data_IF_249847818461
#
_entry.id   IF_249847818461
#
_cell.length_a   1.000
_cell.length_b   1.000
_cell.length_c   1.000
_cell.angle_alpha   90.00
_cell.angle_beta   90.00
_cell.angle_gamma   90.00
#
_symmetry.space_group_name_H-M   'P 1'
#
loop_
_entity.id
_entity.type
_entity.pdbx_description
1 polymer ?
#
# COMPACT_ATOMS: atom_id res chain seq x y z
N UNK A 1 25.87 11.18 -6.83
CA UNK A 1 25.24 9.59 -6.66
C UNK A 1 24.72 9.23 -7.58
N UNK A 2 24.62 7.77 -7.34
CA UNK A 2 22.81 7.33 -8.83
C UNK A 2 22.43 6.38 -7.84
N UNK A 3 21.40 6.18 -7.42
CA UNK A 3 20.63 5.72 -7.01
C UNK A 3 19.61 4.77 -7.96
N UNK A 4 19.79 3.21 -7.72
CA UNK A 4 18.89 2.01 -8.23
C UNK A 4 17.21 1.66 -7.49
N UNK A 5 16.73 1.12 -8.21
CA UNK A 5 15.28 1.18 -7.74
C UNK A 5 14.46 0.05 -8.52
N UNK A 6 14.79 -1.30 -8.11
CA UNK A 6 14.14 -3.03 -8.60
C UNK A 6 12.61 -2.95 -7.94
N UNK A 7 11.42 -3.20 -8.80
CA UNK A 7 10.53 -3.48 -8.46
C UNK A 7 10.22 -4.51 -8.66
N UNK A 8 9.97 -5.91 -7.48
CA UNK A 8 9.33 -6.92 -7.50
C UNK A 8 7.61 -7.25 -8.39
N UNK A 9 7.17 -5.77 -8.42
CA UNK A 9 5.97 -6.11 -9.03
C UNK A 9 5.75 -6.80 -10.52
N UNK A 10 4.84 -7.84 -10.79
CA UNK A 10 4.49 -8.60 -11.54
C UNK A 10 3.07 -9.11 -11.60
N UNK A 11 2.17 -8.47 -10.80
CA UNK A 11 0.85 -9.01 -11.14
C UNK A 11 -0.27 -8.22 -11.56
N UNK A 12 0.42 -6.56 -11.56
CA UNK A 12 -0.16 -5.26 -12.28
C UNK A 12 0.94 -4.87 -12.70
N UNK A 13 0.37 -3.59 -13.92
CA UNK A 13 1.19 -2.65 -14.24
C UNK A 13 1.67 -1.39 -12.97
N UNK A 14 0.82 -1.30 -12.32
CA UNK A 14 0.95 0.01 -10.88
C UNK A 14 0.13 -0.83 -9.59
N UNK A 15 0.46 -0.12 -8.67
CA UNK A 15 -0.53 -0.43 -7.18
C UNK A 15 0.15 0.40 -6.23
N UNK A 16 -0.77 0.66 -5.59
CA UNK A 16 -0.21 1.05 -3.71
C UNK A 16 1.70 0.60 -3.33
N UNK A 17 1.84 0.04 -3.78
CA UNK A 17 3.39 -0.45 -3.12
C UNK A 17 4.42 0.17 -4.29
N UNK A 18 3.95 0.67 -4.97
CA UNK A 18 4.64 1.57 -6.02
C UNK A 18 4.85 2.89 -5.81
N UNK A 19 4.07 3.38 -5.15
CA UNK A 19 4.11 4.88 -5.21
C UNK A 19 5.13 5.36 -4.32
N UNK A 20 5.78 5.10 -2.84
CA UNK A 20 6.49 5.21 -1.86
C UNK A 20 7.57 5.41 -2.81
N UNK A 21 8.65 4.44 -3.45
CA UNK A 21 9.09 4.39 -4.10
C UNK A 21 9.93 4.81 -5.58
N UNK A 22 8.23 5.10 -6.44
CA UNK A 22 8.43 6.29 -7.15
C UNK A 22 8.22 7.68 -6.63
N UNK A 23 7.76 7.88 -5.80
CA UNK A 23 7.75 9.63 -5.19
C UNK A 23 8.76 9.51 -4.58
N UNK A 24 10.05 8.77 -3.74
CA UNK A 24 11.15 9.15 -3.58
C UNK A 24 12.29 9.22 -4.46
N UNK A 25 12.30 8.35 -5.35
CA UNK A 25 13.85 8.19 -6.71
C UNK A 25 13.07 9.51 -7.51
N UNK A 26 11.79 10.55 -7.94
CA UNK A 26 11.52 11.60 -8.41
C UNK A 26 12.22 13.00 -7.24
N UNK A 27 11.80 12.55 -5.78
CA UNK A 27 12.34 13.83 -4.98
C UNK A 27 13.92 13.85 -4.97
N UNK A 28 14.04 12.55 -5.19
CA UNK A 28 16.06 12.39 -5.44
C UNK A 28 16.43 12.73 -6.75
N UNK A 29 15.75 12.88 -7.64
CA UNK A 29 16.29 13.69 -9.12
C UNK A 29 15.71 14.98 -8.94
N UNK A 30 15.14 15.48 -7.84
CA UNK A 30 15.45 17.03 -8.02
C UNK A 30 15.72 17.64 -6.88
N UNK A 31 16.69 16.55 -5.55
CA UNK A 31 17.77 16.79 -5.06
C UNK A 31 19.07 16.90 -5.89
N UNK A 32 19.23 16.48 -7.18
CA UNK A 32 20.39 16.08 -8.22
C UNK A 32 21.27 14.93 -8.10
N UNK A 33 20.13 14.05 -7.56
CA UNK A 33 20.59 12.38 -7.90
C UNK A 33 20.21 12.38 -9.16
N UNK A 34 21.13 11.47 -9.58
CA UNK A 34 20.84 10.67 -10.36
C UNK A 34 19.80 9.33 -10.44
N UNK A 35 19.02 9.18 -11.05
CA UNK A 35 18.17 7.87 -10.63
C UNK A 35 18.04 6.82 -11.72
N UNK A 36 17.86 5.29 -11.65
CA UNK A 36 17.85 4.49 -12.32
C UNK A 36 16.56 3.52 -11.99
N UNK A 37 15.83 2.86 -12.01
CA UNK A 37 14.94 1.96 -12.44
C UNK A 37 14.70 0.49 -13.06
N UNK A 38 14.44 -0.44 -12.50
CA UNK A 38 14.09 -1.85 -13.47
C UNK A 38 13.09 -1.99 -12.77
N UNK A 39 11.67 -2.30 -13.86
CA UNK A 39 10.55 -2.68 -13.77
C UNK A 39 10.42 -3.35 -15.12
N UNK A 40 9.26 -3.99 -14.66
CA UNK A 40 8.57 -5.50 -15.64
C UNK A 40 8.00 -4.52 -16.73
N UNK A 41 7.86 -4.88 -17.75
CA UNK A 41 7.24 -4.45 -19.02
C UNK A 41 6.08 -4.65 -18.92
N UNK A 42 5.23 -3.64 -19.39
CA UNK A 42 3.79 -3.85 -19.36
C UNK A 42 3.25 -3.48 -20.72
N UNK A 43 2.10 -3.66 -21.31
CA UNK A 43 1.71 -3.29 -22.30
C UNK A 43 1.14 -1.90 -22.20
N UNK A 44 0.86 -1.80 -21.21
CA UNK A 44 0.62 0.06 -20.55
C UNK A 44 1.91 0.24 -19.79
N UNK A 45 2.23 1.64 -20.03
CA UNK A 45 3.47 2.52 -19.20
C UNK A 45 2.23 3.16 -18.19
N UNK A 46 2.55 3.06 -17.18
CA UNK A 46 2.45 3.53 -15.92
C UNK A 46 3.11 5.38 -15.71
N UNK A 47 2.01 5.83 -15.89
CA UNK A 47 2.27 7.46 -15.87
C UNK A 47 3.03 8.10 -14.70
N UNK A 48 3.70 7.34 -13.69
CA UNK A 48 4.64 7.71 -12.59
C UNK A 48 6.05 7.16 -13.37
N UNK A 49 6.28 6.13 -14.23
CA UNK A 49 7.32 5.95 -14.74
C UNK A 49 7.73 6.67 -16.07
N UNK A 50 6.74 7.34 -16.43
CA UNK A 50 7.32 8.23 -17.75
C UNK A 50 7.23 9.44 -16.92
N UNK A 51 6.71 9.71 -15.97
CA UNK A 51 7.21 11.07 -15.23
C UNK A 51 8.56 11.06 -15.25
N UNK A 52 9.49 9.86 -14.70
CA UNK A 52 10.59 9.56 -13.90
C UNK A 52 11.61 9.66 -15.00
N UNK A 53 11.30 9.00 -16.35
CA UNK A 53 12.08 8.99 -17.14
C UNK A 53 12.02 10.53 -18.29
N UNK A 54 10.76 11.14 -18.19
CA UNK A 54 10.91 12.57 -18.82
C UNK A 54 12.12 13.85 -17.84
N UNK A 55 11.88 13.11 -16.76
CA UNK A 55 13.19 14.15 -15.76
C UNK A 55 14.76 13.51 -15.53
N UNK A 56 14.84 12.36 -16.62
CA UNK A 56 16.58 12.07 -16.69
C UNK A 56 16.70 10.86 -16.37
N UNK A 57 15.58 9.67 -15.41
CA UNK A 57 15.56 8.38 -14.94
C UNK A 57 16.33 7.55 -16.25
N UNK A 58 16.68 6.59 -16.15
CA UNK A 58 17.19 5.34 -16.65
C UNK A 58 16.08 4.35 -16.04
N UNK A 59 14.95 4.22 -16.75
CA UNK A 59 14.18 3.45 -16.83
C UNK A 59 14.48 2.08 -17.70
N UNK A 60 14.73 0.54 -17.19
CA UNK A 60 14.95 -0.21 -17.87
C UNK A 60 13.89 -1.41 -17.39
N UNK A 61 13.16 -1.91 -18.85
CA UNK A 61 12.01 -2.93 -18.94
C UNK A 61 12.34 -4.26 -18.87
N UNK A 62 12.21 -5.16 -17.51
CA UNK A 62 12.54 -6.75 -17.83
C UNK A 62 11.47 -7.16 -18.58
N UNK A 63 11.82 -8.53 -19.16
CA UNK A 63 10.64 -9.68 -19.65
C UNK A 63 9.75 -8.61 -20.55
N UNK A 64 10.42 -7.50 -21.67
CA UNK A 64 10.13 -7.01 -22.90
C UNK A 64 9.83 -8.07 -24.22
N UNK A 65 8.82 -8.36 -24.29
CA UNK A 65 8.47 -8.77 -25.96
C UNK A 65 9.56 -8.88 -26.53
N UNK A 66 9.78 -9.96 -26.79
CA UNK A 66 11.32 -10.22 -28.10
C UNK A 66 10.69 -9.44 -29.35
N UNK A 67 10.95 -8.68 -30.21
CA UNK A 67 10.74 -8.33 -31.50
C UNK A 67 10.34 -9.06 -32.26
N UNK A 68 10.05 -9.11 -32.93
CA UNK A 68 9.58 -10.32 -34.14
C UNK A 68 10.63 -10.54 -34.78
N UNK A 69 10.92 -11.72 -35.66
CA UNK A 69 12.02 -12.39 -36.18
C UNK A 69 12.32 -11.27 -37.14
N UNK A 70 12.48 -11.06 -38.19
CA UNK A 70 12.67 -10.55 -38.83
C UNK A 70 13.39 -9.18 -38.50
N UNK A 71 13.39 -8.51 -37.57
CA UNK A 71 14.22 -7.45 -36.76
C UNK A 71 15.29 -8.18 -36.48
N UNK A 72 15.44 -9.51 -35.78
CA UNK A 72 16.48 -9.77 -35.52
C UNK A 72 18.01 -10.38 -35.87
N UNK A 73 17.84 -10.00 -37.55
CA UNK A 73 19.08 -10.74 -38.26
C UNK A 73 20.01 -9.61 -38.55
N UNK A 74 19.49 -8.43 -37.99
CA UNK A 74 20.14 -7.40 -37.62
C UNK A 74 20.54 -6.41 -36.88
N UNK A 75 20.44 -6.99 -35.39
CA UNK A 75 20.96 -6.70 -34.04
C UNK A 75 21.83 -7.80 -33.81
N UNK A 76 23.31 -7.00 -33.81
CA UNK A 76 24.14 -7.94 -33.13
C UNK A 76 23.79 -8.85 -31.73
N UNK A 77 24.08 -9.83 -31.22
CA UNK A 77 23.79 -11.02 -30.08
C UNK A 77 24.17 -10.12 -28.81
N UNK A 78 23.69 -9.10 -28.32
CA UNK A 78 23.93 -8.26 -27.32
C UNK A 78 23.47 -8.99 -26.32
N UNK A 79 24.65 -9.94 -25.71
CA UNK A 79 24.22 -10.72 -23.79
C UNK A 79 22.98 -9.38 -23.13
N UNK A 80 21.49 -9.69 -23.16
CA UNK A 80 21.22 -9.20 -21.54
C UNK A 80 22.09 -8.61 -21.01
N UNK A 81 22.16 -7.48 -21.32
CA UNK A 81 23.51 -6.91 -20.26
C UNK A 81 22.51 -6.56 -18.80
N UNK A 82 23.50 -7.09 -17.83
CA UNK A 82 22.60 -6.64 -16.43
C UNK A 82 22.52 -5.45 -15.97
N UNK A 83 21.15 -5.55 -15.68
CA UNK A 83 20.89 -3.70 -15.38
C UNK A 83 21.72 -3.30 -14.29
N UNK A 84 22.89 -4.08 -12.88
CA UNK A 84 23.71 -3.53 -12.73
C UNK A 84 24.69 -3.43 -12.76
N UNK A 85 25.11 -4.00 -14.12
CA UNK A 85 26.59 -3.82 -14.80
C UNK A 85 26.64 -2.67 -15.44
N UNK A 86 25.44 -2.32 -16.13
CA UNK A 86 25.57 -1.13 -16.95
C UNK A 86 24.82 0.28 -16.55
N UNK A 87 24.37 0.04 -15.32
CA UNK A 87 23.70 1.53 -14.63
C UNK A 87 24.91 1.51 -13.36
N UNK A 88 25.52 0.71 -12.56
CA UNK A 88 26.49 0.54 -11.57
C UNK A 88 26.05 1.64 -10.41
N UNK A 89 24.69 1.55 -9.90
CA UNK A 89 24.25 2.17 -9.08
C UNK A 89 24.99 2.24 -7.70
N UNK A 90 25.17 3.38 -6.95
CA UNK A 90 25.84 3.52 -5.20
C UNK A 90 25.23 2.79 -4.33
N UNK A 91 23.61 2.49 -4.78
CA UNK A 91 23.10 2.01 -3.63
C UNK A 91 21.65 1.01 -4.24
N UNK A 92 20.39 0.82 -4.03
CA UNK A 92 20.00 -0.32 -4.90
C UNK A 92 18.56 -0.05 -3.83
N UNK A 93 17.31 0.16 -4.15
CA UNK A 93 16.24 -0.12 -2.94
C UNK A 93 15.75 -1.48 -3.93
N UNK A 94 15.36 -2.42 -3.61
CA UNK A 94 15.15 -3.52 -3.90
C UNK A 94 12.95 -3.71 -3.07
N UNK A 95 12.09 -3.15 -3.77
CA UNK A 95 11.12 -2.98 -4.05
C UNK A 95 9.50 -4.49 -3.27
N UNK A 96 9.23 -4.60 -2.53
CA UNK A 96 8.47 -6.25 -2.72
C UNK A 96 7.09 -5.52 -2.36
N UNK A 97 5.87 -5.68 -3.26
CA UNK A 97 4.27 -5.81 -3.19
C UNK A 97 4.07 -7.09 -2.06
N UNK A 98 4.68 -7.92 -1.91
CA UNK A 98 4.23 -9.27 -1.32
C UNK A 98 6.03 -9.86 -0.71
N UNK A 99 5.72 -10.27 0.72
CA UNK A 99 6.97 -10.66 1.58
C UNK A 99 7.24 -11.83 0.15
N UNK A 100 6.54 -13.05 0.04
CA UNK A 100 6.92 -14.63 -1.15
C UNK A 100 7.22 -13.37 -2.11
N UNK A 101 7.92 -12.40 -2.60
CA UNK A 101 8.18 -12.02 -4.39
C UNK A 101 9.54 -12.83 -4.12
N UNK A 102 10.34 -13.03 -5.43
CA UNK A 102 11.99 -13.29 -5.25
C UNK A 102 12.37 -12.37 -5.09
N UNK A 103 13.51 -12.56 -4.83
CA UNK A 103 14.34 -11.16 -4.21
C UNK A 103 15.90 -11.40 -5.49
N UNK A 104 15.87 -12.03 -6.07
CA UNK A 104 17.11 -12.74 -7.15
C UNK A 104 18.40 -11.79 -7.50
N UNK A 105 17.66 -10.30 -7.69
CA UNK A 105 18.83 -8.99 -7.83
C UNK A 105 19.68 -8.93 -6.82
N UNK A 106 19.15 -9.45 -5.41
CA UNK A 106 20.09 -9.29 -4.11
C UNK A 106 21.41 -10.19 -4.11
N UNK A 107 21.25 -10.98 -4.96
CA UNK A 107 22.41 -12.15 -5.15
C UNK A 107 23.39 -11.14 -6.16
N UNK A 108 23.13 -10.36 -7.09
CA UNK A 108 23.56 -9.74 -8.25
C UNK A 108 24.44 -8.15 -7.46
N UNK A 109 23.95 -7.85 -6.72
CA UNK A 109 23.83 -6.55 -5.45
C UNK A 109 25.55 -7.63 -4.57
N UNK A 110 25.01 -8.39 -4.27
CA UNK A 110 26.13 -9.04 -3.52
C UNK A 110 27.69 -9.27 -4.61
N UNK A 111 27.17 -10.22 -5.47
CA UNK A 111 28.58 -9.97 -6.49
C UNK A 111 29.11 -8.99 -7.05
N UNK A 112 28.05 -7.68 -7.02
CA UNK A 112 28.83 -6.89 -7.48
C UNK A 112 29.40 -5.68 -6.30
N UNK A 113 29.63 -6.48 -4.82
CA UNK A 113 29.10 -5.34 -4.08
C UNK A 113 28.60 -4.37 -4.12
N UNK A 114 27.72 -3.81 -4.34
CA UNK A 114 26.75 -2.96 -4.64
C UNK A 114 25.71 -3.18 -3.13
N UNK A 115 25.47 -1.93 -2.41
CA UNK A 115 24.82 -1.97 -1.14
C UNK A 115 23.34 -1.56 -1.60
N UNK A 116 22.43 -2.58 -0.62
CA UNK A 116 21.14 -2.62 -1.39
C UNK A 116 19.59 -2.28 0.47
N UNK A 117 19.17 -1.55 0.27
CA UNK A 117 18.00 -2.15 0.92
C UNK A 117 16.52 -2.87 0.22
N UNK A 118 15.93 -3.38 1.11
CA UNK A 118 14.38 -3.99 0.59
C UNK A 118 13.89 -3.42 1.42
N UNK A 119 12.37 -2.78 0.91
CA UNK A 119 11.16 -2.31 0.78
C UNK A 119 9.62 -3.25 0.94
N UNK A 120 8.97 -3.85 1.87
CA UNK A 120 8.11 -4.76 1.83
C UNK A 120 6.66 -4.30 2.30
N UNK A 121 5.46 -3.87 1.74
CA UNK A 121 4.95 -3.21 1.42
C UNK A 121 3.71 -4.55 2.05
N UNK A 122 3.59 -5.35 2.24
CA UNK A 122 2.58 -6.31 2.64
C UNK A 122 3.03 -7.54 3.11
N UNK A 123 2.98 -8.17 4.18
CA UNK A 123 3.41 -9.72 4.79
C UNK A 123 2.05 -10.11 5.06
N UNK A 124 1.55 -11.53 5.05
CA UNK A 124 0.46 -12.15 4.89
C UNK A 124 0.66 -13.47 5.46
N UNK A 125 -0.04 -14.31 6.02
CA UNK A 125 -0.41 -14.93 6.43
C UNK A 125 -0.60 -16.23 5.71
N UNK A 126 -1.36 -15.80 4.51
CA UNK A 126 -1.70 -16.27 2.90
C UNK A 126 -1.13 -17.01 2.61
N UNK A 127 0.02 -16.48 2.38
CA UNK A 127 1.45 -16.73 1.67
C UNK A 127 2.65 -17.22 3.04
N UNK A 128 3.16 -18.58 2.27
CA UNK A 128 4.66 -18.72 3.24
C UNK A 128 5.52 -19.43 1.80
N UNK A 129 6.68 -19.07 2.55
CA UNK A 129 8.16 -19.18 1.82
C UNK A 129 8.00 -20.65 1.64
N UNK A 130 8.26 -21.41 0.73
CA UNK A 130 8.96 -22.74 0.48
C UNK A 130 10.18 -22.90 0.93
N UNK A 131 9.63 -24.30 2.07
CA UNK A 131 10.92 -24.47 3.14
C UNK A 131 12.67 -24.38 2.39
N UNK A 132 12.41 -25.16 1.25
CA UNK A 132 13.70 -25.22 0.27
C UNK A 132 14.41 -23.39 -0.18
N UNK A 133 13.51 -22.74 0.13
CA UNK A 133 13.90 -21.18 -0.28
C UNK A 133 14.20 -20.60 0.84
N UNK A 134 14.06 -21.21 2.60
CA UNK A 134 14.03 -20.18 3.41
C UNK A 134 15.75 -19.99 3.62
N UNK A 135 17.12 -20.31 2.79
CA UNK A 135 17.77 -20.10 3.28
C UNK A 135 18.60 -18.79 2.71
N UNK A 136 18.20 -19.09 1.13
CA UNK A 136 18.36 -17.78 -0.09
C UNK A 136 17.61 -16.51 0.76
N UNK A 137 16.30 -16.83 1.42
CA UNK A 137 15.25 -15.24 1.44
C UNK A 137 16.18 -15.45 2.97
N UNK A 138 16.45 -16.08 3.76
CA UNK A 138 17.32 -15.72 5.24
C UNK A 138 18.67 -14.92 5.09
N UNK A 139 19.31 -15.09 3.55
CA UNK A 139 20.65 -14.67 3.20
C UNK A 139 20.48 -13.01 2.96
N UNK A 140 18.90 -13.02 1.57
CA UNK A 140 19.35 -12.04 1.24
C UNK A 140 18.91 -11.01 2.36
N UNK A 141 18.19 -11.28 3.25
CA UNK A 141 17.45 -9.97 4.25
C UNK A 141 18.90 -9.64 4.99
N UNK A 142 19.73 -10.95 5.56
CA UNK A 142 21.01 -10.33 6.44
C UNK A 142 21.33 -9.76 5.72
N UNK A 143 21.85 -9.61 4.61
CA UNK A 143 22.67 -9.14 3.55
C UNK A 143 22.04 -7.45 3.47
N UNK A 144 21.15 -7.28 3.61
CA UNK A 144 20.53 -5.81 2.97
C UNK A 144 21.05 -4.94 4.17
N UNK A 145 21.57 -3.58 4.18
CA UNK A 145 21.78 -2.60 4.72
C UNK A 145 20.91 -2.15 5.42
N UNK A 146 19.69 -2.35 5.22
CA UNK A 146 18.16 -2.04 6.15
C UNK A 146 16.75 -3.18 5.28
N UNK A 147 16.08 -3.50 6.23
CA UNK A 147 14.36 -4.20 5.83
C UNK A 147 13.98 -2.83 6.23
N UNK A 148 13.02 -2.35 5.07
CA UNK A 148 11.89 -1.28 5.43
C UNK A 148 10.16 -1.98 5.73
N UNK A 149 10.03 -2.30 6.66
CA UNK A 149 8.44 -2.33 7.05
C UNK A 149 7.29 -1.37 7.05
N UNK A 150 6.45 -1.86 6.13
CA UNK A 150 5.11 0.10 6.74
C UNK A 150 4.77 -0.68 7.67
N UNK A 151 4.78 -1.67 8.88
CA UNK A 151 3.84 -1.83 10.15
C UNK A 151 5.00 -2.89 10.79
N UNK A 152 4.61 -3.08 12.32
CA UNK A 152 5.31 -4.04 12.91
C UNK A 152 4.58 -4.86 12.72
N UNK A 153 3.76 -5.18 12.87
CA UNK A 153 2.62 -6.46 11.86
C UNK A 153 3.66 -7.17 10.83
N UNK A 154 3.96 -6.34 9.69
CA UNK A 154 4.31 -6.92 8.66
C UNK A 154 5.46 -7.64 8.82
N UNK A 155 6.43 -6.66 9.59
CA UNK A 155 7.75 -7.25 10.24
C UNK A 155 7.42 -8.41 11.66
N UNK A 156 6.78 -8.65 11.82
CA UNK A 156 6.30 -9.86 13.07
C UNK A 156 6.03 -10.77 12.09
N UNK A 157 4.94 -10.58 10.84
CA UNK A 157 4.65 -11.75 10.06
C UNK A 157 5.92 -12.15 9.55
N UNK A 158 6.75 -11.67 9.03
CA UNK A 158 7.44 -12.17 7.70
C UNK A 158 8.90 -12.71 8.94
N UNK A 159 8.67 -12.48 9.81
CA UNK A 159 9.97 -13.05 11.16
C UNK A 159 9.74 -14.40 11.30
N UNK A 160 8.19 -14.94 11.69
CA UNK A 160 7.47 -15.70 11.75
C UNK A 160 7.57 -16.69 10.22
N UNK A 161 7.45 -15.98 9.37
CA UNK A 161 7.25 -16.97 7.93
C UNK A 161 8.66 -17.55 7.67
N UNK A 162 9.94 -16.62 8.06
CA UNK A 162 11.10 -16.85 7.65
C UNK A 162 11.85 -18.22 8.95
N UNK A 163 11.14 -17.62 9.78
CA UNK A 163 11.99 -18.17 11.10
C UNK A 163 13.52 -17.75 12.04
N UNK A 164 13.28 -16.04 11.35
CA UNK A 164 14.70 -15.40 11.61
C UNK A 164 13.89 -13.89 12.21
N UNK A 165 14.75 -13.10 13.29
CA UNK A 165 14.66 -12.20 13.70
C UNK A 165 15.43 -10.82 12.64
N UNK A 166 15.00 -9.83 12.44
CA UNK A 166 15.39 -8.92 11.81
C UNK A 166 16.36 -7.69 12.86
N UNK A 167 17.69 -7.71 12.80
CA UNK A 167 18.41 -6.93 13.25
C UNK A 167 18.42 -5.76 12.56
N UNK A 168 18.11 -5.27 11.08
CA UNK A 168 18.29 -4.16 10.29
C UNK A 168 16.81 -4.07 9.49
N UNK A 169 15.83 -3.94 10.58
CA UNK A 169 14.68 -3.43 10.65
C UNK A 169 14.20 -2.22 10.62
N UNK A 170 13.61 -1.88 10.08
CA UNK A 170 13.08 -0.27 10.29
C UNK A 170 11.94 -0.24 9.74
N UNK A 171 11.07 0.52 10.44
CA UNK A 171 9.34 0.55 10.46
C UNK A 171 9.46 2.25 9.62
N UNK A 172 8.80 2.57 8.28
CA UNK A 172 8.36 3.33 7.76
C UNK A 172 7.06 3.88 7.37
N UNK A 173 7.04 4.93 6.67
CA UNK A 173 5.46 5.66 6.22
C UNK A 173 5.25 5.13 4.66
N UNK A 174 4.08 5.03 4.27
CA UNK A 174 3.73 5.65 3.66
C UNK A 174 3.03 7.10 2.95
N UNK A 175 3.29 7.08 1.65
CA UNK A 175 3.17 8.66 1.79
C UNK A 175 1.06 8.20 1.61
N UNK A 176 0.50 9.62 2.13
CA UNK A 176 -0.56 9.66 1.64
C UNK A 176 -0.96 10.77 0.47
N UNK A 177 -2.28 11.07 0.28
CA UNK A 177 -3.13 11.82 -0.76
C UNK A 177 -3.93 12.78 -0.63
N UNK A 178 -3.54 13.19 0.53
CA UNK A 178 -4.59 14.40 0.88
C UNK A 178 -3.58 15.37 1.84
N UNK A 179 -4.19 16.78 1.66
CA UNK A 179 -3.27 17.51 2.39
C UNK A 179 -3.09 17.29 4.20
N UNK A 180 -2.29 17.32 4.47
CA UNK A 180 -1.63 16.93 5.85
C UNK A 180 -2.52 17.77 7.39
N UNK A 181 -3.07 18.76 6.58
CA UNK A 181 -3.04 19.79 7.01
C UNK A 181 -5.12 20.28 6.86
N UNK A 182 -5.27 18.97 6.30
CA UNK A 182 -6.95 18.70 5.36
C UNK A 182 -8.02 18.62 6.79
N UNK A 183 -9.26 19.50 6.44
CA UNK A 183 -9.68 19.58 7.39
C UNK A 183 -11.54 19.55 6.30
N UNK A 184 -11.87 18.71 5.66
CA UNK A 184 -12.97 18.64 4.93
C UNK A 184 -14.66 19.35 5.70
N UNK A 185 -15.79 19.80 5.38
CA UNK A 185 -16.66 19.86 6.56
C UNK A 185 -17.20 18.71 7.17
N UNK A 186 -17.55 18.88 7.65
CA UNK A 186 -18.58 17.55 8.16
C UNK A 186 -19.70 17.51 7.25
N UNK A 187 -19.81 16.45 6.72
CA UNK A 187 -21.31 16.02 6.36
C UNK A 187 -22.64 16.21 6.95
N UNK A 188 -23.78 16.30 6.35
CA UNK A 188 -24.73 16.67 7.14
C UNK A 188 -25.30 15.32 7.51
N UNK A 189 -26.23 15.18 8.55
CA UNK A 189 -26.53 14.12 9.30
C UNK A 189 -28.41 14.20 8.89
N UNK A 190 -28.80 14.87 8.16
CA UNK A 190 -30.31 15.04 7.62
C UNK A 190 -30.85 13.49 7.31
N UNK A 191 -30.07 13.17 6.43
CA UNK A 191 -30.33 11.80 5.31
C UNK A 191 -29.63 10.46 5.92
N UNK A 192 -29.11 10.82 7.54
CA UNK A 192 -28.89 9.75 7.98
C UNK A 192 -27.14 9.75 7.89
N UNK A 193 -26.33 8.42 8.36
CA UNK A 193 -25.21 8.08 8.37
C UNK A 193 -24.88 7.81 6.66
N UNK A 194 -23.14 8.12 6.31
CA UNK A 194 -22.61 7.56 5.25
C UNK A 194 -21.53 7.09 5.51
N UNK A 195 -20.83 6.28 5.22
CA UNK A 195 -19.61 5.65 5.21
C UNK A 195 -19.09 5.19 4.57
N UNK A 196 -17.56 5.38 3.74
CA UNK A 196 -16.60 4.86 2.68
C UNK A 196 -16.28 3.68 2.63
N UNK A 197 -16.30 2.69 1.49
CA UNK A 197 -15.54 1.95 1.62
C UNK A 197 -14.74 2.30 0.60
N UNK A 198 -13.36 2.56 0.77
CA UNK A 198 -12.30 3.14 -0.08
C UNK A 198 -11.48 1.98 -0.45
N UNK A 199 -10.91 1.65 -1.89
CA UNK A 199 -10.42 0.86 -2.16
C UNK A 199 -10.79 -0.22 -3.54
N UNK A 200 -10.56 -0.80 -4.17
CA UNK A 200 -9.90 -2.03 -5.50
C UNK A 200 -11.37 -3.28 -4.76
N UNK A 201 -12.36 -3.12 -5.95
CA UNK A 201 -13.00 -4.44 -5.55
C UNK A 201 -12.74 -5.61 -5.78
N UNK A 202 -12.14 -5.92 -4.52
CA UNK A 202 -11.44 -7.08 -4.66
C UNK A 202 -11.75 -7.96 -3.12
N UNK A 203 -12.49 -9.07 -3.13
CA UNK A 203 -13.09 -9.10 -2.45
C UNK A 203 -12.05 -10.18 -1.11
N UNK A 204 -11.23 -11.04 -2.35
CA UNK A 204 -10.04 -11.71 -0.97
C UNK A 204 -9.75 -10.79 -0.13
N UNK A 205 -8.77 -9.57 -0.57
CA UNK A 205 -7.84 -8.49 0.15
C UNK A 205 -9.08 -7.44 0.94
N UNK A 206 -10.18 -6.73 0.74
CA UNK A 206 -11.15 -5.89 1.00
C UNK A 206 -12.73 -5.84 1.91
N UNK A 207 -12.74 -7.10 1.31
CA UNK A 207 -13.81 -8.04 2.19
C UNK A 207 -14.84 -7.33 2.06
N UNK A 208 -15.40 -6.96 0.84
CA UNK A 208 -17.03 -6.39 0.72
C UNK A 208 -17.65 -7.00 0.55
N UNK A 209 -17.63 -7.99 0.15
CA UNK A 209 -18.47 -9.27 0.77
C UNK A 209 -19.06 -9.80 2.12
N UNK A 210 -18.00 -9.57 3.74
CA UNK A 210 -18.06 -9.37 4.80
C UNK A 210 -19.32 -8.19 4.73
N UNK A 211 -18.93 -6.99 4.80
CA UNK A 211 -20.23 -6.17 4.51
C UNK A 211 -21.18 -5.91 4.20
N UNK A 212 -21.10 -6.74 3.22
CA UNK A 212 -22.51 -7.20 2.52
C UNK A 212 -23.82 -8.12 3.00
N UNK A 213 -22.99 -9.33 3.96
CA UNK A 213 -23.51 -10.18 5.08
C UNK A 213 -23.54 -9.67 5.94
N UNK A 214 -22.72 -8.54 6.49
CA UNK A 214 -22.97 -7.84 7.94
C UNK A 214 -24.45 -6.79 7.96
N UNK A 215 -24.28 -5.92 6.26
CA UNK A 215 -25.67 -5.25 6.63
C UNK A 215 -27.41 -6.06 6.04
N UNK A 216 -27.21 -7.08 5.15
CA UNK A 216 -28.21 -8.12 5.09
C UNK A 216 -28.65 -8.37 6.80
N UNK A 217 -28.78 -8.26 7.86
CA UNK A 217 -29.08 -8.60 8.76
C UNK A 217 -30.29 -7.53 9.33
N UNK A 218 -31.18 -8.03 9.59
CA UNK A 218 -32.27 -7.31 10.45
C UNK A 218 -32.18 -5.81 10.87
N UNK A 219 -31.72 -5.59 12.24
CA UNK A 219 -30.66 -4.58 12.61
C UNK A 219 -30.27 -3.21 11.33
N UNK A 220 -29.60 -4.03 10.50
CA UNK A 220 -28.92 -3.15 10.00
C UNK A 220 -29.96 -2.27 8.67
N UNK A 221 -30.79 -3.18 8.42
CA UNK A 221 -31.78 -2.31 7.47
C UNK A 221 -32.97 -1.72 7.92
N UNK A 222 -32.65 -1.31 9.56
CA UNK A 222 -34.03 -0.54 10.00
C UNK A 222 -32.69 0.55 10.03
N UNK A 223 -31.80 0.60 10.35
CA UNK A 223 -30.54 2.02 10.33
C UNK A 223 -30.76 2.69 9.22
N UNK A 224 -30.87 3.81 8.82
CA UNK A 224 -30.36 5.01 8.46
C UNK A 224 -29.11 5.31 8.06
N UNK A 225 -28.46 4.14 7.69
CA UNK A 225 -27.26 3.55 7.49
C UNK A 225 -26.46 3.65 5.79
N UNK A 226 -25.94 4.02 4.96
CA UNK A 226 -25.42 3.66 3.80
C UNK A 226 -23.97 3.94 3.38
N UNK A 227 -23.99 2.16 2.89
CA UNK A 227 -22.76 2.29 2.56
C UNK A 227 -21.88 2.68 1.00
N UNK A 228 -21.20 2.96 0.86
CA UNK A 228 -20.51 3.98 -0.40
C UNK A 228 -18.87 3.19 -0.69
N UNK A 229 -19.40 2.80 -2.16
CA UNK A 229 -18.33 2.24 -2.57
C UNK A 229 -17.35 3.12 -3.57
N UNK A 230 -16.19 3.24 -3.36
CA UNK A 230 -15.29 3.89 -4.31
C UNK A 230 -13.82 3.26 -4.48
N UNK A 231 -14.20 3.02 -5.66
CA UNK A 231 -12.91 2.69 -6.11
C UNK A 231 -13.20 1.56 -7.65
N UNK A 232 -11.55 1.55 -8.29
CA UNK A 232 -12.04 0.50 -9.46
C UNK A 232 -12.27 -0.98 -9.25
N UNK A 233 -13.05 -1.54 -10.15
CA UNK A 233 -12.92 -2.76 -10.35
C UNK A 233 -12.18 -3.83 -10.46
N UNK A 234 -11.77 -4.49 -9.38
CA UNK A 234 -10.43 -5.58 -9.66
C UNK A 234 -10.97 -7.06 -9.80
N UNK A 235 -11.77 -7.39 -10.38
CA UNK A 235 -13.10 -8.52 -10.95
C UNK A 235 -13.82 -8.87 -9.82
N UNK A 236 -14.44 -8.04 -8.94
CA UNK A 236 -15.81 -8.76 -8.14
C UNK A 236 -16.71 -7.63 -7.98
N UNK A 237 -16.68 -6.09 -8.90
CA UNK A 237 -17.56 -5.34 -8.70
C UNK A 237 -18.82 -5.93 -9.06
N UNK A 238 -18.96 -6.57 -10.75
CA UNK A 238 -19.88 -7.15 -11.22
C UNK A 238 -20.53 -8.38 -9.70
N UNK A 239 -19.92 -9.26 -9.61
CA UNK A 239 -20.11 -9.87 -8.38
C UNK A 239 -20.47 -9.30 -6.88
N UNK A 240 -20.28 -8.29 -6.28
CA UNK A 240 -20.88 -7.39 -5.08
C UNK A 240 -22.44 -6.93 -6.00
N UNK A 241 -22.18 -6.05 -7.34
CA UNK A 241 -23.59 -6.10 -7.51
C UNK A 241 -24.61 -6.75 -7.60
N UNK A 242 -24.49 -7.96 -7.98
CA UNK A 242 -25.81 -8.85 -7.72
C UNK A 242 -26.09 -9.32 -6.47
N UNK A 243 -24.77 -9.47 -5.67
CA UNK A 243 -24.68 -9.85 -3.85
C UNK A 243 -25.83 -8.25 -3.31
N UNK A 244 -25.94 -7.15 -3.55
CA UNK A 244 -26.39 -6.46 -3.45
C UNK A 244 -27.90 -6.81 -3.75
N UNK A 245 -28.28 -6.94 -5.03
CA UNK A 245 -29.66 -7.25 -5.75
C UNK A 245 -30.30 -8.17 -4.95
N UNK A 246 -29.39 -9.19 -4.74
CA UNK A 246 -30.16 -10.44 -4.14
C UNK A 246 -30.74 -10.44 -2.74
N UNK A 247 -29.91 -9.57 -1.89
CA UNK A 247 -29.79 -9.40 -0.46
C UNK A 247 -31.16 -8.06 -0.41
N UNK A 248 -31.28 -7.58 -1.47
CA UNK A 248 -32.64 -6.47 -1.85
C UNK A 248 -31.93 -5.26 -1.13
N UNK A 249 -30.54 -4.86 -0.76
CA UNK A 249 -29.88 -3.82 -0.50
C UNK A 249 -29.41 -2.41 -1.08
N UNK A 250 -30.00 -2.63 -1.94
CA UNK A 250 -29.74 -0.97 -3.16
C UNK A 250 -29.90 0.21 -2.78
N UNK A 251 -30.94 0.31 -1.68
CA UNK A 251 -31.11 1.24 -1.17
C UNK A 251 -30.13 1.84 -0.01
N UNK A 252 -29.02 1.39 0.25
CA UNK A 252 -28.23 1.35 1.68
C UNK A 252 -26.51 0.95 0.87
N UNK A 253 -26.89 0.35 0.14
CA UNK A 253 -25.22 0.06 -0.31
C UNK A 253 -25.39 0.62 -1.96
N UNK A 254 -24.27 1.65 -2.35
CA UNK A 254 -24.09 2.34 -3.37
C UNK A 254 -22.41 1.83 -4.05
N UNK A 255 -22.68 2.07 -5.23
CA UNK A 255 -20.94 1.93 -5.53
C UNK A 255 -21.09 3.60 -6.56
N UNK A 256 -20.13 4.13 -6.09
CA UNK A 256 -19.86 5.48 -6.44
C UNK A 256 -18.87 5.41 -8.10
N UNK A 257 -17.78 4.78 -7.54
CA UNK A 257 -16.77 4.22 -8.39
C UNK A 257 -15.58 5.12 -7.82
N UNK A 258 -14.81 5.65 -8.44
CA UNK A 258 -13.12 5.49 -8.67
C UNK A 258 -13.29 7.25 -8.05
N UNK A 259 -12.66 8.10 -7.32
CA UNK A 259 -12.36 9.82 -7.16
C UNK A 259 -11.05 10.11 -7.11
N UNK A 260 -10.72 10.74 -8.15
CA UNK A 260 -9.71 11.61 -8.27
C UNK A 260 -9.09 12.64 -6.68
N UNK A 261 -9.71 13.14 -6.47
CA UNK A 261 -10.05 14.10 -5.44
C UNK A 261 -10.42 13.34 -3.90
N UNK A 262 -9.33 12.42 -3.46
CA UNK A 262 -9.66 11.59 -2.00
C UNK A 262 -10.42 12.86 -1.13
N UNK A 263 -10.10 13.63 -1.01
CA UNK A 263 -10.56 14.58 0.36
C UNK A 263 -12.45 14.75 0.02
N UNK A 264 -12.51 14.60 -1.50
CA UNK A 264 -13.98 14.94 -1.77
C UNK A 264 -14.88 13.76 -1.41
N UNK A 265 -14.30 12.80 -0.82
CA UNK A 265 -14.82 11.51 -0.47
C UNK A 265 -15.11 11.69 1.26
N UNK A 266 -14.19 12.66 1.68
CA UNK A 266 -14.33 13.25 3.28
C UNK A 266 -15.41 13.71 3.21
N UNK A 267 -15.42 14.74 2.48
CA UNK A 267 -16.69 15.94 2.46
C UNK A 267 -18.16 15.28 1.93
N UNK A 268 -18.54 13.73 1.53
CA UNK A 268 -19.77 13.38 1.29
C UNK A 268 -20.01 12.04 2.60
N UNK A 269 -18.97 11.58 3.25
CA UNK A 269 -18.98 10.20 4.41
C UNK A 269 -18.31 10.71 5.39
N UNK A 270 -19.31 9.96 6.74
CA UNK A 270 -18.84 10.56 7.97
C UNK A 270 -17.65 9.57 8.82
N UNK A 271 -17.71 8.50 7.82
CA UNK A 271 -16.52 7.68 8.54
C UNK A 271 -15.87 6.58 7.12
N UNK A 272 -14.64 5.88 7.40
CA UNK A 272 -14.20 5.38 6.91
C UNK A 272 -14.71 3.71 7.34
N UNK A 273 -14.81 2.67 5.82
CA UNK A 273 -15.27 1.21 6.82
C UNK A 273 -13.94 0.85 6.24
N UNK A 274 -13.34 -0.31 6.64
CA UNK A 274 -12.13 -1.20 6.08
C UNK A 274 -11.95 -2.65 6.47
N UNK A 275 -12.93 -3.41 6.13
CA UNK A 275 -13.32 -4.72 6.60
C UNK A 275 -12.31 -5.44 5.91
N UNK A 276 -10.54 -5.56 5.70
CA UNK A 276 -10.25 -6.08 4.59
C UNK A 276 -9.62 -7.10 5.94
N UNK A 277 -9.10 -8.41 4.68
CA UNK A 277 -8.34 -10.03 5.00
C UNK A 277 -7.16 -9.35 5.48
N UNK A 278 -5.97 -8.51 4.92
CA UNK A 278 -4.75 -8.43 4.84
C UNK A 278 -4.58 -7.02 3.99
N UNK A 279 -3.79 -6.77 4.71
CA UNK A 279 -2.80 -5.11 4.30
C UNK A 279 -1.62 -5.02 5.06
N UNK A 280 -0.32 -3.85 4.38
CA UNK A 280 0.57 -3.43 5.16
C UNK A 280 0.42 -2.41 5.62
N UNK A 281 0.26 -1.19 5.06
CA UNK A 281 -0.24 0.12 5.98
C UNK A 281 -1.48 0.83 4.67
N UNK A 282 -2.89 0.70 5.11
CA UNK A 282 -3.32 0.95 4.35
C UNK A 282 -3.77 2.49 4.35
N UNK A 283 -3.27 3.14 2.89
CA UNK A 283 -3.12 4.76 3.28
C UNK A 283 -4.71 6.00 3.45
N UNK A 284 -5.51 4.79 3.26
CA UNK A 284 -7.23 5.69 3.46
C UNK A 284 -7.29 5.59 4.66
N UNK A 285 -7.05 5.15 5.67
CA UNK A 285 -6.64 4.83 7.50
C UNK A 285 -6.31 6.05 7.54
N UNK A 286 -4.98 6.75 7.01
CA UNK A 286 -4.23 7.70 7.36
C UNK A 286 -5.09 8.67 6.69
N UNK A 287 -5.20 8.95 5.20
CA UNK A 287 -6.61 9.74 5.08
C UNK A 287 -7.80 10.23 5.09
N UNK A 288 -8.25 9.46 5.56
CA UNK A 288 -9.78 9.17 6.81
C UNK A 288 -9.26 10.12 8.02
N UNK A 289 -8.50 9.60 8.63
CA UNK A 289 -7.94 9.98 9.81
C UNK A 289 -7.02 11.37 9.52
N UNK A 290 -6.43 11.98 8.56
CA UNK A 290 -5.96 13.42 8.08
C UNK A 290 -7.35 14.68 7.93
N UNK A 291 -8.04 13.72 7.47
CA UNK A 291 -9.84 14.56 7.24
C UNK A 291 -10.52 14.24 8.07
N UNK A 292 -10.46 14.43 9.75
CA UNK A 292 -11.41 14.14 10.70
C UNK A 292 -11.92 12.91 10.34
N UNK A 293 -11.86 12.27 10.31
CA UNK A 293 -13.10 11.13 10.13
C UNK A 293 -12.72 9.75 10.88
N UNK A 294 -13.50 9.23 11.43
CA UNK A 294 -13.14 7.72 11.99
C UNK A 294 -13.00 6.56 11.37
N UNK A 295 -12.24 5.63 11.39
CA UNK A 295 -12.16 4.75 10.58
C UNK A 295 -12.58 3.21 11.52
N UNK A 296 -13.67 2.68 10.75
CA UNK A 296 -14.35 1.28 11.55
C UNK A 296 -13.52 0.24 10.38
N UNK A 297 -12.20 -0.64 10.94
CA UNK A 297 -11.45 -1.21 10.22
C UNK A 297 -11.55 -2.94 11.14
N UNK A 298 -10.58 -3.83 10.48
CA UNK A 298 -9.86 -5.22 11.14
C UNK A 298 -8.53 -4.46 11.60
N UNK A 299 -8.05 -5.64 12.46
CA UNK A 299 -7.23 -5.51 13.47
C UNK A 299 -5.80 -5.88 12.09
N UNK A 300 -5.62 -5.35 11.23
CA UNK A 300 -4.57 -5.55 10.51
C UNK A 300 -3.39 -4.90 10.22
N UNK A 301 -2.55 -5.04 9.64
CA UNK A 301 -1.22 -4.30 9.06
C UNK A 301 -1.40 -3.38 10.15
N UNK A 302 -1.12 -1.65 9.75
CA UNK A 302 -0.86 -0.76 10.64
C UNK A 302 -1.81 -0.39 11.69
N UNK A 303 -3.25 -0.95 10.85
CA UNK A 303 -4.46 -0.35 11.75
C UNK A 303 -4.52 -0.33 13.20
N UNK A 304 -3.37 -1.06 13.94
CA UNK A 304 -3.42 -1.21 16.19
C UNK A 304 -2.54 0.06 15.87
N UNK A 305 -1.75 0.42 15.15
CA UNK A 305 -0.59 1.29 15.54
C UNK A 305 -1.54 2.44 15.09
N UNK A 306 -2.12 2.92 14.28
CA UNK A 306 -2.82 4.54 13.84
C UNK A 306 -4.05 4.77 15.13
N UNK A 307 -4.93 3.42 15.24
CA UNK A 307 -6.50 3.55 15.68
C UNK A 307 -6.30 3.65 17.20
N UNK A 308 -6.92 4.41 18.22
CA UNK A 308 -7.35 4.09 19.36
C UNK A 308 -8.48 3.46 19.61
N UNK A 309 -8.81 2.20 19.59
CA UNK A 309 -10.19 1.46 19.80
C UNK A 309 -10.89 1.91 20.72
N UNK A 310 -12.02 2.45 20.50
CA UNK A 310 -13.29 2.92 20.63
C UNK A 310 -13.21 4.31 21.05
N UNK A 311 -11.95 4.79 20.56
CA UNK A 311 -11.51 6.30 20.97
C UNK A 311 -11.64 7.45 19.42
N UNK A 312 -10.64 7.10 18.32
CA UNK A 312 -10.28 7.72 17.85
C UNK A 312 -10.87 6.90 16.11
N UNK A 313 -11.74 5.33 16.41
CA UNK A 313 -11.98 4.90 15.30
C UNK A 313 -12.39 3.62 16.04
N UNK A 314 -12.91 2.59 15.38
CA UNK A 314 -13.00 1.08 15.82
C UNK A 314 -12.34 0.00 15.48
N UNK A 315 -12.43 -0.99 16.24
CA UNK A 315 -11.76 -1.97 15.33
C UNK A 315 -12.24 -3.81 15.82
N UNK A 316 -12.40 -4.36 14.39
CA UNK A 316 -12.74 -5.55 14.68
C UNK A 316 -11.16 -7.10 14.97
N UNK A 317 -11.73 -7.54 15.95
CA UNK A 317 -10.33 -7.98 16.05
C UNK A 317 -9.86 -9.21 14.69
N UNK A 318 -10.75 -9.67 13.55
CA UNK A 318 -10.32 -10.59 12.79
C UNK A 318 -11.57 -9.61 11.27
N UNK A 319 -11.30 -10.11 10.63
CA UNK A 319 -12.12 -9.87 9.05
C UNK A 319 -13.42 -11.25 9.03
N UNK A 320 -13.95 -11.02 9.90
CA UNK A 320 -15.03 -12.34 10.01
C UNK A 320 -16.66 -11.05 9.78
N UNK A 321 -17.91 -11.45 9.55
CA UNK A 321 -19.18 -11.03 10.02
C UNK A 321 -19.01 -10.64 11.55
N UNK A 322 -18.64 -11.27 12.28
CA UNK A 322 -19.45 -11.30 13.42
C UNK A 322 -18.46 -10.34 14.50
N UNK A 323 -17.52 -10.35 14.66
CA UNK A 323 -16.04 -9.39 14.43
C UNK A 323 -16.61 -8.23 13.83
N UNK A 324 -16.99 -8.29 12.53
CA UNK A 324 -16.98 -6.79 11.91
C UNK A 324 -18.76 -6.04 12.57
N UNK A 325 -19.30 -6.84 12.76
CA UNK A 325 -20.76 -6.32 13.15
C UNK A 325 -20.65 -6.08 14.24
N UNK A 326 -19.76 -6.87 15.70
CA UNK A 326 -19.48 -6.01 16.60
C UNK A 326 -19.04 -4.53 16.51
N UNK A 327 -17.75 -4.22 15.59
CA UNK A 327 -17.26 -3.24 15.48
C UNK A 327 -18.28 -1.84 15.15
N UNK A 328 -18.78 -2.31 13.71
CA UNK A 328 -20.01 -1.46 13.26
C UNK A 328 -21.07 -1.26 14.26
N UNK A 329 -21.17 -1.84 15.54
CA UNK A 329 -22.68 -1.64 16.38
C UNK A 329 -21.97 -1.12 17.66
N UNK A 330 -20.74 -0.93 17.97
CA UNK A 330 -19.66 -0.41 18.75
C UNK A 330 -19.86 0.99 18.19
N UNK A 331 -19.73 1.57 16.92
CA UNK A 331 -19.41 2.66 16.52
C UNK A 331 -21.27 3.30 16.12
N UNK A 332 -21.89 2.24 15.59
CA UNK A 332 -23.25 3.15 15.76
C UNK A 332 -23.89 3.38 17.13
N UNK A 333 -23.86 2.91 18.05
CA UNK A 333 -24.20 3.26 19.28
C UNK A 333 -23.57 4.87 19.22
N UNK A 334 -22.14 5.17 19.10
CA UNK A 334 -21.47 6.19 19.26
C UNK A 334 -21.59 7.20 17.90
N UNK A 335 -22.69 7.03 16.91
CA UNK A 335 -22.54 8.24 15.79
C UNK A 335 -22.95 9.26 16.06
N UNK A 336 -23.65 9.76 16.83
CA UNK A 336 -23.57 11.07 17.59
C UNK A 336 -22.73 11.98 17.93
N UNK A 337 -21.28 10.88 17.86
CA UNK A 337 -19.95 11.81 18.54
C UNK A 337 -19.05 11.11 17.37
N UNK A 338 -19.31 11.06 16.06
CA UNK A 338 -18.26 10.66 15.00
C UNK A 338 -17.22 11.83 14.99
N UNK A 339 -18.22 12.81 14.71
CA UNK A 339 -17.49 14.40 14.54
C UNK A 339 -16.45 14.32 15.43
N UNK A 340 -16.64 14.59 16.74
CA UNK A 340 -15.75 14.67 17.69
C UNK A 340 -15.01 13.49 18.19
N UNK A 341 -14.97 12.23 17.68
CA UNK A 341 -13.43 11.36 17.78
C UNK A 341 -12.99 11.58 16.38
N UNK A 342 -13.78 11.81 15.26
CA UNK A 342 -12.92 11.83 14.11
C UNK A 342 -11.62 13.02 14.24
N UNK A 343 -12.23 14.65 14.88
CA UNK A 343 -11.21 15.33 15.25
C UNK A 343 -10.36 14.79 16.09
N UNK A 344 -10.09 13.84 17.17
CA UNK A 344 -9.61 13.15 17.75
C UNK A 344 -8.68 12.69 16.87
N UNK A 345 -8.99 11.93 15.94
CA UNK A 345 -8.67 10.65 14.86
C UNK A 345 -7.49 11.54 14.14
N UNK A 346 -7.81 12.84 13.73
CA UNK A 346 -6.78 13.89 13.17
C UNK A 346 -5.98 14.30 14.02
N UNK A 347 -6.14 14.65 15.32
CA UNK A 347 -5.42 15.26 15.95
C UNK A 347 -4.28 13.48 16.37
N UNK A 348 -4.41 12.11 16.64
CA UNK A 348 -3.63 11.14 17.00
C UNK A 348 -2.66 11.26 15.68
N UNK A 349 -3.30 11.49 14.65
CA UNK A 349 -2.30 10.73 13.38
C UNK A 349 -2.01 11.78 12.88
N UNK A 350 -2.05 13.45 12.64
CA UNK A 350 -0.87 14.45 12.74
C UNK A 350 0.34 14.03 13.83
N UNK A 351 0.43 13.47 15.00
CA UNK A 351 1.55 13.38 16.02
C UNK A 351 2.22 12.33 15.36
N UNK A 352 1.59 11.07 14.92
CA UNK A 352 1.96 9.95 14.85
C UNK A 352 2.37 9.14 13.50
N UNK A 353 2.30 10.39 12.69
CA UNK A 353 2.77 9.88 11.18
C UNK A 353 3.10 11.10 10.36
N UNK A 354 4.16 10.76 9.93
CA UNK A 354 5.31 12.25 9.36
C UNK A 354 4.69 13.11 8.55
N UNK A 355 4.88 14.71 8.26
CA UNK A 355 4.64 15.39 7.58
C UNK A 355 4.61 15.08 5.96
N UNK A 356 6.28 14.58 5.90
CA UNK A 356 6.35 14.26 4.93
C UNK A 356 7.00 12.68 4.61
N UNK A 357 6.33 12.15 4.58
CA UNK A 357 7.03 10.68 4.44
C UNK A 357 8.23 9.72 3.40
N UNK A 358 7.82 11.01 2.29
CA UNK A 358 8.65 11.09 1.46
C UNK A 358 10.17 11.26 1.22
N UNK A 359 10.36 12.66 2.17
CA UNK A 359 11.41 12.87 2.14
C UNK A 359 12.34 12.43 3.59
N UNK A 360 11.34 11.24 4.75
CA UNK A 360 11.99 10.68 5.45
C UNK A 360 12.38 9.33 4.65
N UNK A 361 12.11 9.00 3.97
CA UNK A 361 12.42 7.69 3.11
C UNK A 361 13.49 7.75 2.14
N UNK A 362 13.62 9.56 1.82
CA UNK A 362 15.03 9.69 0.96
C UNK A 362 16.15 9.92 1.48
N UNK A 363 16.20 10.31 3.08
CA UNK A 363 17.60 10.42 3.40
C UNK A 363 17.79 9.11 4.08
N UNK A 364 16.74 8.37 4.12
CA UNK A 364 17.13 6.45 4.35
C UNK A 364 17.66 6.26 2.99
N UNK A 365 17.20 6.28 1.92
CA UNK A 365 17.72 5.85 0.82
C UNK A 365 19.15 6.27 0.42
N UNK A 366 19.25 7.59 0.53
CA UNK A 366 20.82 8.23 0.58
C UNK A 366 21.61 7.33 1.36
N UNK A 367 20.80 7.16 2.72
CA UNK A 367 21.87 6.62 3.57
C UNK A 367 22.83 5.06 3.89
N UNK A 368 21.87 4.38 2.51
CA UNK A 368 22.27 3.78 1.98
C UNK A 368 23.78 3.43 1.56
N UNK A 369 23.90 4.19 0.74
CA UNK A 369 25.13 4.54 -0.10
C UNK A 369 26.38 4.74 0.54
N UNK A 370 27.29 4.03 0.78
CA UNK A 370 28.72 3.81 1.40
C UNK A 370 29.26 5.29 1.34
N UNK A 371 29.24 6.21 2.63
CA UNK A 371 30.08 7.60 2.31
C UNK A 371 31.37 6.93 0.93
N UNK A 372 31.65 7.69 0.11
CA UNK A 372 32.93 7.59 -0.63
C UNK A 372 34.45 7.57 0.51
N UNK A 373 35.17 6.78 0.42
CA UNK A 373 36.15 6.34 0.82
C UNK A 373 36.54 7.82 0.51
N UNK A 374 37.12 8.48 1.66
CA UNK A 374 37.85 10.11 1.72
C UNK A 374 39.39 8.92 1.57
N UNK A 375 40.17 9.16 0.62
CA UNK A 375 41.26 8.50 0.07
C UNK A 375 41.77 10.18 0.33
#
# INVERSE_FOLDING_TARGET
MKFGFYSCMSGMPWGGSEVLWARTARLLQLDGYEVTANYKWWAYKAEPLAHLEKHGATVCYRDKPAKPLLKRIFSSNGAKQNWLESERPDAVLVTLGYHPDQILIADECRRLGIPYGINIQCASNFFFIHSDRLDDYRQWYRDAERVFFVSEENQLKLENNIAMKFENAEIIANPFNVDFDAAPAWPSTSDGFRIALVGRVHFQSKGHDIIVDVMKQEKWRKRNLKVCFYGHDQGNKRQLTELIKMHQLEDQMEFVGYSDKVESIWEDNHALLLPSRYEGAPLVVIEAMLCNRIAITTAIGRNRELIDDNESGFIASGATIDLLDDALERAWEKRDQWEQMGQLAGEHIRQRYPKDPIREFADKITSLAKAPAVG
#
